data_IF_861545625935
#
_entry.id   IF_861545625935
#
_cell.length_a   1.000
_cell.length_b   1.000
_cell.length_c   1.000
_cell.angle_alpha   90.00
_cell.angle_beta   90.00
_cell.angle_gamma   90.00
#
_symmetry.space_group_name_H-M   'P 1'
#
loop_
_entity.id
_entity.type
_entity.pdbx_description
1 polymer ?
#
# COMPACT_ATOMS: atom_id res chain seq x y z
N UNK A 1 -16.77 -17.84 14.38
CA UNK A 1 -15.32 -16.86 14.61
C UNK A 1 -15.09 -16.52 12.71
N UNK A 2 -15.85 -17.42 12.05
CA UNK A 2 -14.85 -16.64 10.64
C UNK A 2 -15.83 -15.67 9.56
N UNK A 3 -16.45 -15.13 10.31
CA UNK A 3 -17.25 -13.93 10.03
C UNK A 3 -16.07 -13.12 10.65
N UNK A 4 -16.00 -13.30 12.09
CA UNK A 4 -15.32 -11.45 12.61
C UNK A 4 -13.93 -11.97 11.83
N UNK A 5 -13.04 -12.87 11.61
CA UNK A 5 -11.69 -13.24 10.93
C UNK A 5 -11.53 -12.45 9.39
N UNK A 6 -13.04 -13.12 8.67
CA UNK A 6 -13.44 -12.28 7.20
C UNK A 6 -13.31 -10.79 7.67
N UNK A 7 -13.77 -10.31 8.57
CA UNK A 7 -14.18 -8.99 8.71
C UNK A 7 -13.13 -8.54 8.99
N UNK A 8 -12.12 -8.78 10.14
CA UNK A 8 -10.63 -8.04 10.14
C UNK A 8 -9.46 -8.20 8.85
N UNK A 9 -9.64 -9.30 8.12
CA UNK A 9 -8.81 -9.46 6.80
C UNK A 9 -9.13 -8.35 6.05
N UNK A 10 -10.59 -8.24 6.11
CA UNK A 10 -11.31 -7.45 4.64
C UNK A 10 -10.94 -5.78 5.49
N UNK A 11 -10.99 -5.69 6.57
CA UNK A 11 -10.60 -4.30 6.92
C UNK A 11 -8.94 -4.12 6.89
N UNK A 12 -8.29 -4.94 7.15
CA UNK A 12 -6.48 -4.89 6.96
C UNK A 12 -6.66 -5.07 5.61
N UNK A 13 -6.95 -5.42 5.07
CA UNK A 13 -6.69 -5.31 3.49
C UNK A 13 -7.20 -4.32 2.71
N UNK A 14 -8.52 -3.44 2.73
CA UNK A 14 -8.76 -2.27 2.55
C UNK A 14 -8.00 -0.66 2.88
N UNK A 15 -7.45 -1.08 4.25
CA UNK A 15 -7.04 -0.42 4.83
C UNK A 15 -5.55 0.02 4.18
N UNK A 16 -4.79 -1.04 4.28
CA UNK A 16 -3.75 -1.26 3.43
C UNK A 16 -3.72 -0.47 2.25
N UNK A 17 -4.71 -0.62 0.88
CA UNK A 17 -5.06 0.17 0.03
C UNK A 17 -5.36 2.10 0.04
N UNK A 18 -5.74 1.82 0.97
CA UNK A 18 -6.38 2.93 1.26
C UNK A 18 -5.47 4.02 1.85
N UNK A 19 -4.48 3.56 2.78
CA UNK A 19 -3.44 4.16 3.59
C UNK A 19 -2.07 3.94 2.46
N UNK A 20 -1.50 2.57 2.21
CA UNK A 20 -0.54 2.51 1.60
C UNK A 20 -0.27 3.05 0.00
N UNK A 21 -1.84 2.43 -0.33
CA UNK A 21 -1.93 3.51 -1.73
C UNK A 21 -1.20 4.90 -2.37
N UNK A 22 -1.09 5.96 -1.60
CA UNK A 22 -1.07 7.12 -2.24
C UNK A 22 0.39 7.07 -1.68
N UNK A 23 1.11 5.95 -0.85
CA UNK A 23 2.89 6.40 -1.02
C UNK A 23 3.51 5.58 -2.27
N UNK A 24 2.62 4.42 -2.42
CA UNK A 24 2.95 3.75 -3.85
C UNK A 24 2.91 4.61 -5.11
N UNK A 25 1.52 5.42 -5.06
CA UNK A 25 0.93 6.57 -5.96
C UNK A 25 2.21 7.29 -6.41
N UNK A 26 2.42 8.15 -4.86
CA UNK A 26 3.97 9.18 -4.86
C UNK A 26 4.72 8.45 -5.52
N UNK A 27 5.24 7.39 -4.88
CA UNK A 27 6.69 6.91 -5.64
C UNK A 27 6.39 6.32 -7.09
N UNK A 28 5.23 6.26 -7.87
CA UNK A 28 5.72 5.96 -9.37
C UNK A 28 5.85 7.27 -9.85
N UNK A 29 5.15 8.26 -9.04
CA UNK A 29 4.90 10.06 -9.83
C UNK A 29 6.33 10.57 -9.28
N UNK A 30 7.22 10.20 -8.17
CA UNK A 30 8.04 11.11 -8.55
C UNK A 30 8.76 11.67 -9.38
N UNK A 31 9.07 11.19 -10.66
CA UNK A 31 9.88 11.83 -12.07
C UNK A 31 9.18 13.09 -12.57
N UNK A 32 7.79 12.85 -12.40
CA UNK A 32 6.59 13.49 -12.96
C UNK A 32 6.03 14.66 -11.84
N UNK A 33 6.23 14.19 -10.51
CA UNK A 33 5.47 15.50 -9.67
C UNK A 33 7.17 16.11 -9.32
N UNK A 34 8.18 15.49 -9.17
CA UNK A 34 9.42 15.90 -8.71
C UNK A 34 10.17 16.59 -9.97
N UNK A 35 9.94 17.14 -10.81
CA UNK A 35 10.77 17.55 -11.99
C UNK A 35 12.02 18.13 -11.71
N UNK A 36 12.53 19.11 -10.71
CA UNK A 36 13.81 19.26 -9.95
C UNK A 36 14.17 18.76 -8.78
N UNK A 37 15.12 18.35 -8.59
CA UNK A 37 15.86 17.49 -7.22
C UNK A 37 15.39 18.02 -5.96
N UNK A 38 15.05 19.21 -5.76
CA UNK A 38 14.24 20.22 -4.77
C UNK A 38 12.65 19.43 -4.82
N UNK A 39 12.00 19.83 -5.76
CA UNK A 39 10.54 18.76 -6.16
C UNK A 39 10.68 17.26 -5.94
N UNK A 40 11.37 16.48 -6.30
CA UNK A 40 11.62 15.38 -5.52
C UNK A 40 11.65 14.64 -4.10
N UNK A 41 12.72 15.85 -3.25
CA UNK A 41 12.82 15.68 -1.96
C UNK A 41 11.39 16.13 -1.37
N UNK A 42 11.04 17.10 -1.66
CA UNK A 42 9.40 17.72 -1.40
C UNK A 42 8.82 16.32 -1.09
N UNK A 43 8.77 15.93 -2.12
CA UNK A 43 7.48 14.80 -2.72
C UNK A 43 8.02 13.60 -1.55
N UNK A 44 9.49 13.20 -1.37
CA UNK A 44 9.54 12.01 -0.72
C UNK A 44 9.32 12.68 0.56
N UNK A 45 9.50 13.69 1.14
CA UNK A 45 9.45 14.51 2.43
C UNK A 45 7.67 14.09 2.47
N UNK A 46 6.75 14.75 1.97
CA UNK A 46 5.43 14.43 2.20
C UNK A 46 4.72 13.29 2.51
N UNK A 47 5.19 12.05 2.04
CA UNK A 47 5.02 10.60 2.52
C UNK A 47 5.63 9.86 3.51
N UNK A 48 7.25 10.10 4.01
CA UNK A 48 8.50 9.63 4.66
C UNK A 48 7.20 9.08 6.09
N UNK A 49 7.01 10.25 6.65
CA UNK A 49 6.09 10.04 7.75
C UNK A 49 4.95 9.26 7.65
N UNK A 50 4.43 8.81 7.03
CA UNK A 50 3.37 7.71 6.83
C UNK A 50 3.59 6.20 6.28
N UNK A 51 4.70 6.45 5.53
CA UNK A 51 5.43 5.08 4.95
C UNK A 51 5.44 3.52 5.76
N UNK A 52 6.17 4.00 7.16
CA UNK A 52 6.32 2.97 7.85
C UNK A 52 4.90 2.39 8.78
N UNK A 53 4.03 3.00 9.12
CA UNK A 53 2.75 3.27 9.51
C UNK A 53 1.26 2.70 8.67
N UNK A 54 1.96 2.50 7.39
CA UNK A 54 0.94 2.40 6.42
C UNK A 54 1.58 0.44 5.91
N UNK A 55 2.75 0.39 6.20
CA UNK A 55 3.40 -0.92 5.43
C UNK A 55 2.78 -2.15 6.66
N UNK A 56 2.32 -1.29 7.92
CA UNK A 56 2.47 -2.44 8.94
C UNK A 56 0.96 -3.21 8.59
N UNK A 57 0.26 -2.73 7.87
CA UNK A 57 -1.07 -2.62 7.65
C UNK A 57 -1.22 -4.02 6.32
N UNK A 58 0.00 -4.12 5.27
CA UNK A 58 0.30 -5.49 5.20
C UNK A 58 0.88 -6.29 5.84
N UNK A 59 2.27 -6.29 6.45
CA UNK A 59 2.37 -7.50 7.47
C UNK A 59 1.09 -7.83 7.89
N UNK A 60 0.11 -7.55 8.69
CA UNK A 60 -1.01 -7.90 9.79
C UNK A 60 -2.04 -8.60 8.42
N UNK A 61 -1.31 -8.23 7.21
CA UNK A 61 -2.76 -8.81 6.40
C UNK A 61 -1.78 -10.60 5.93
N UNK A 62 -0.97 -10.21 6.08
CA UNK A 62 0.25 -11.06 5.99
C UNK A 62 -0.19 -12.48 6.95
N UNK A 63 0.14 -11.67 8.28
CA UNK A 63 -0.03 -12.65 9.50
C UNK A 63 -1.17 -13.10 9.46
N UNK A 64 -2.90 -12.46 9.10
CA UNK A 64 -3.83 -12.84 9.36
C UNK A 64 -4.07 -14.03 8.24
N UNK A 65 -3.77 -13.76 7.07
CA UNK A 65 -3.29 -14.71 6.23
C UNK A 65 -2.87 -16.08 6.31
N UNK A 66 -1.58 -16.06 7.11
CA UNK A 66 -1.16 -17.57 7.35
C UNK A 66 -1.77 -18.34 8.95
N UNK A 67 -2.42 -17.18 9.66
CA UNK A 67 -2.99 -17.75 10.91
C UNK A 67 -4.07 -18.18 10.57
N UNK A 68 -5.35 -17.55 10.06
CA UNK A 68 -6.62 -17.49 9.95
C UNK A 68 -6.91 -17.88 9.02
N UNK A 69 -5.81 -18.09 7.95
CA UNK A 69 -6.20 -18.94 6.55
C UNK A 69 -5.24 -19.70 5.94
N UNK A 70 -4.83 -21.03 6.58
CA UNK A 70 -3.55 -21.40 6.25
C UNK A 70 -3.87 -22.06 4.59
N UNK A 71 -4.93 -22.94 4.91
CA UNK A 71 -5.50 -23.92 3.17
C UNK A 71 -5.14 -22.49 1.99
N UNK A 72 -6.19 -20.98 2.53
CA UNK A 72 -5.76 -20.31 1.19
C UNK A 72 -4.52 -19.51 0.88
N UNK A 73 -3.59 -19.23 2.10
CA UNK A 73 -2.11 -19.29 2.06
C UNK A 73 -1.32 -19.93 1.20
N UNK A 74 -1.48 -21.12 1.61
CA UNK A 74 -0.75 -21.95 0.56
C UNK A 74 -1.04 -21.96 -0.74
N UNK A 75 -2.67 -22.40 -1.45
CA UNK A 75 -2.84 -21.81 -2.42
C UNK A 75 -1.98 -20.68 -3.12
N UNK A 76 -2.81 -19.58 -2.68
CA UNK A 76 -2.77 -18.26 -2.53
C UNK A 76 -0.88 -18.21 -3.41
N UNK A 77 0.03 -18.70 -2.27
CA UNK A 77 1.73 -18.32 -2.70
C UNK A 77 2.10 -19.24 -3.61
N UNK A 78 1.33 -20.21 -3.79
CA UNK A 78 1.73 -21.50 -4.89
C UNK A 78 1.51 -20.91 -6.31
N UNK A 79 0.25 -20.87 -6.10
CA UNK A 79 -0.85 -20.00 -7.36
C UNK A 79 0.02 -18.66 -7.94
N UNK A 80 -0.07 -18.15 -7.04
CA UNK A 80 0.47 -16.83 -7.57
C UNK A 80 2.35 -16.73 -7.08
N UNK A 81 2.96 -17.72 -7.49
CA UNK A 81 4.27 -17.39 -6.49
C UNK A 81 5.05 -16.07 -7.11
N UNK A 82 5.47 -15.93 -8.88
CA UNK A 82 6.01 -14.92 -9.37
C UNK A 82 5.22 -13.53 -9.22
N UNK A 83 4.18 -13.78 -8.76
CA UNK A 83 2.94 -12.35 -8.81
C UNK A 83 3.95 -11.71 -7.01
N UNK A 84 3.89 -12.97 -6.43
CA UNK A 84 4.09 -12.59 -4.78
C UNK A 84 5.43 -12.08 -4.54
N UNK A 85 6.46 -12.85 -5.46
CA UNK A 85 8.17 -12.59 -5.29
C UNK A 85 8.38 -11.00 -6.21
N UNK A 86 7.55 -11.02 -6.94
CA UNK A 86 7.53 -9.21 -8.00
C UNK A 86 6.66 -8.43 -6.81
N UNK A 87 5.66 -8.99 -6.20
CA UNK A 87 5.44 -7.80 -4.99
C UNK A 87 6.58 -7.65 -3.59
N UNK A 88 7.40 -8.77 -3.42
CA UNK A 88 8.41 -8.51 -2.07
C UNK A 88 9.18 -7.82 -3.15
N UNK A 89 10.02 -8.20 -4.06
CA UNK A 89 11.10 -7.51 -4.57
C UNK A 89 10.99 -5.96 -4.66
N UNK A 90 9.71 -6.05 -5.42
CA UNK A 90 9.10 -4.16 -5.67
C UNK A 90 8.72 -3.62 -4.33
N UNK A 91 8.56 -4.22 -3.19
CA UNK A 91 8.10 -3.50 -1.84
C UNK A 91 9.99 -3.07 -1.35
N UNK A 92 10.84 -4.08 -1.41
CA UNK A 92 12.24 -3.56 -1.71
C UNK A 92 12.68 -2.70 -1.87
N UNK A 93 12.84 -2.76 -2.97
CA UNK A 93 13.53 -2.22 -3.86
C UNK A 93 12.64 -0.14 -3.69
N UNK A 94 11.50 -0.12 -3.50
CA UNK A 94 10.98 0.78 -3.39
C UNK A 94 11.56 1.49 -1.99
N UNK A 95 11.55 0.24 -0.82
CA UNK A 95 11.70 0.98 0.48
C UNK A 95 13.27 1.20 0.18
N UNK A 96 14.41 0.46 -0.07
CA UNK A 96 15.67 0.52 0.15
C UNK A 96 15.83 2.39 -1.03
N UNK A 97 15.05 2.08 -1.92
CA UNK A 97 15.62 3.78 -2.28
C UNK A 97 14.81 4.57 -1.19
N UNK A 98 13.48 4.54 -0.77
CA UNK A 98 13.57 5.21 0.00
C UNK A 98 14.56 6.21 1.28
N UNK A 99 15.03 4.63 1.59
CA UNK A 99 15.89 5.00 2.98
C UNK A 99 17.25 5.00 2.33
N UNK A 100 17.97 4.63 1.04
CA UNK A 100 19.23 5.06 0.88
C UNK A 100 19.46 6.28 -0.02
N UNK A 101 18.45 6.75 -0.74
CA UNK A 101 18.21 7.61 -1.47
C UNK A 101 19.53 9.30 -1.24
N UNK A 102 19.45 9.98 0.26
CA UNK A 102 19.81 10.97 1.06
C UNK A 102 21.10 9.86 2.06
N UNK A 103 21.85 8.51 1.85
CA UNK A 103 22.79 7.90 2.39
C UNK A 103 23.95 8.60 1.58
N UNK A 104 24.00 8.81 0.29
CA UNK A 104 25.38 9.42 -0.23
C UNK A 104 24.75 10.42 -1.42
N UNK A 105 25.50 11.72 -1.76
CA UNK A 105 25.48 12.65 -1.90
C UNK A 105 26.06 12.50 -3.90
N UNK A 106 26.05 13.09 -4.69
CA UNK A 106 25.90 12.83 -6.19
C UNK A 106 24.56 12.72 -6.83
N UNK A 107 24.72 13.17 -7.87
CA UNK A 107 23.69 13.27 -8.89
C UNK A 107 22.92 11.66 -9.53
N UNK A 108 23.71 10.88 -9.77
CA UNK A 108 23.79 9.42 -10.41
C UNK A 108 23.24 9.01 -9.14
N UNK A 109 23.96 9.20 -7.74
CA UNK A 109 23.16 8.42 -6.72
C UNK A 109 21.80 8.35 -6.94
N UNK A 110 21.56 9.66 -6.44
CA UNK A 110 20.13 10.06 -6.26
C UNK A 110 19.28 10.07 -7.58
N UNK A 111 19.82 9.98 -8.54
CA UNK A 111 19.26 9.61 -9.56
C UNK A 111 18.63 8.05 -9.66
N UNK A 112 19.77 6.79 -9.47
CA UNK A 112 19.64 5.72 -9.51
C UNK A 112 18.36 5.44 -8.31
N UNK A 113 18.08 6.11 -6.89
CA UNK A 113 17.04 5.69 -6.22
C UNK A 113 15.66 6.42 -6.49
N UNK A 114 15.94 7.48 -7.33
CA UNK A 114 14.80 8.10 -8.08
C UNK A 114 13.99 6.89 -8.86
N UNK A 115 14.92 6.51 -9.34
CA UNK A 115 14.12 5.41 -10.52
C UNK A 115 14.10 3.97 -9.83
N UNK A 116 15.16 3.59 -8.61
CA UNK A 116 14.27 2.55 -7.87
C UNK A 116 12.83 2.75 -7.10
N UNK A 117 12.56 3.67 -6.15
CA UNK A 117 11.64 4.12 -5.88
C UNK A 117 10.23 3.87 -6.92
N UNK A 118 10.55 4.86 -8.04
CA UNK A 118 9.26 5.15 -8.94
C UNK A 118 9.02 3.35 -10.09
N UNK A 119 10.25 2.63 -9.97
CA UNK A 119 10.04 1.33 -10.49
C UNK A 119 9.45 0.28 -9.81
N UNK A 120 10.00 0.40 -8.25
CA UNK A 120 9.36 -0.38 -7.41
C UNK A 120 7.74 -0.17 -6.64
N UNK A 121 7.64 0.87 -6.54
CA UNK A 121 6.45 1.44 -6.63
C UNK A 121 5.61 0.83 -8.06
N UNK A 122 5.86 1.14 -9.22
CA UNK A 122 5.12 0.67 -10.05
C UNK A 122 5.12 -0.70 -10.46
N UNK A 123 6.26 -2.17 -10.01
CA UNK A 123 6.18 -3.19 -9.78
C UNK A 123 4.87 -3.82 -8.64
N UNK A 124 4.62 -2.59 -7.49
CA UNK A 124 4.12 -3.43 -6.36
C UNK A 124 2.42 -2.97 -6.48
N UNK A 125 2.22 -1.79 -7.20
CA UNK A 125 0.93 -1.63 -7.57
C UNK A 125 0.54 -2.88 -8.78
N UNK A 126 1.57 -2.65 -10.05
CA UNK A 126 1.18 -3.79 -10.95
C UNK A 126 1.40 -4.89 -10.69
N UNK A 127 1.54 -5.55 -9.81
CA UNK A 127 1.70 -6.96 -9.27
C UNK A 127 0.39 -6.93 -8.08
N UNK A 128 0.04 -6.21 -7.57
CA UNK A 128 -1.31 -5.97 -6.90
C UNK A 128 -2.48 -6.32 -7.63
N UNK A 129 -2.39 -5.23 -8.77
CA UNK A 129 -3.50 -5.57 -9.77
C UNK A 129 -3.76 -7.12 -10.29
N UNK A 130 -2.38 -7.03 -10.84
CA UNK A 130 -2.19 -8.43 -11.56
C UNK A 130 -2.92 -9.80 -10.53
N UNK A 131 -2.62 -9.44 -9.06
CA UNK A 131 -2.52 -10.35 -8.46
C UNK A 131 -4.61 -10.76 -8.21
N UNK A 132 -5.00 -9.22 -7.79
CA UNK A 132 -6.19 -9.33 -7.65
C UNK A 132 -7.15 -10.11 -8.31
N UNK A 133 -6.83 -9.62 -9.83
CA UNK A 133 -7.23 -10.34 -10.73
C UNK A 133 -6.97 -11.96 -11.09
N UNK A 134 -6.24 -12.10 -10.79
CA UNK A 134 -5.74 -13.78 -10.75
C UNK A 134 -6.51 -14.00 -9.59
N UNK A 135 -6.47 -13.68 -8.52
CA UNK A 135 -7.49 -14.57 -7.44
C UNK A 135 -8.78 -14.30 -7.60
N UNK A 136 -9.71 -13.53 -8.78
CA UNK A 136 -10.46 -13.77 -8.93
C UNK A 136 -10.96 -14.68 -9.98
N UNK A 137 -10.20 -15.25 -11.03
CA UNK A 137 -10.29 -16.10 -11.92
C UNK A 137 -9.42 -17.22 -11.90
N UNK A 138 -9.56 -17.91 -10.77
CA UNK A 138 -8.91 -18.91 -10.92
C UNK A 138 -7.43 -18.98 -10.41
N UNK A 139 -6.52 -18.14 -9.87
CA UNK A 139 -4.78 -18.57 -9.66
C UNK A 139 -4.16 -18.01 -11.26
N UNK A 140 -5.00 -17.49 -12.02
CA UNK A 140 -4.03 -17.45 -13.58
C UNK A 140 -3.97 -16.47 -14.01
N UNK A 141 -2.41 -16.06 -14.29
CA UNK A 141 -2.13 -14.47 -15.18
C UNK A 141 -2.65 -14.85 -16.75
N UNK A 142 -3.69 -13.82 -16.81
CA UNK A 142 -4.05 -13.43 -18.09
C UNK A 142 -3.82 -12.02 -18.06
N UNK A 143 -4.32 -12.11 -19.41
CA UNK A 143 -4.21 -10.52 -20.50
C UNK A 143 -4.42 -9.51 -19.53
N UNK A 144 -6.49 -10.03 -19.01
CA UNK A 144 -7.35 -9.10 -17.88
C UNK A 144 -6.47 -9.01 -16.38
N UNK A 145 -5.20 -9.89 -16.37
CA UNK A 145 -4.75 -9.91 -14.91
C UNK A 145 -3.65 -8.70 -14.87
N UNK A 146 -3.17 -8.37 -16.52
CA UNK A 146 -2.43 -7.40 -16.65
C UNK A 146 -3.64 -6.25 -17.05
N UNK A 147 -4.12 -6.17 -17.19
CA UNK A 147 -5.06 -4.88 -17.67
C UNK A 147 -5.42 -4.38 -16.03
N UNK A 148 -5.70 -5.08 -15.18
CA UNK A 148 -5.96 -4.73 -13.51
C UNK A 148 -4.97 -4.44 -12.76
N UNK A 149 -3.18 -4.78 -13.45
CA UNK A 149 -2.32 -4.14 -12.97
C UNK A 149 -2.34 -3.03 -13.64
N UNK A 150 -2.30 -2.78 -14.36
CA UNK A 150 -2.20 -1.20 -14.83
C UNK A 150 -3.62 -0.39 -14.37
N UNK A 151 -4.81 -0.81 -14.58
CA UNK A 151 -5.87 -0.33 -13.50
C UNK A 151 -5.92 0.27 -12.19
N UNK A 152 -4.99 -1.09 -11.42
CA UNK A 152 -4.42 -0.41 -9.98
C UNK A 152 -3.62 0.57 -9.34
N UNK A 153 -2.32 0.71 -10.51
CA UNK A 153 -1.67 1.37 -10.93
C UNK A 153 -1.78 2.55 -11.28
N UNK A 154 -2.94 2.66 -12.29
CA UNK A 154 -3.57 4.62 -12.53
C UNK A 154 -4.39 4.82 -10.89
N UNK A 155 -4.99 4.04 -10.22
CA UNK A 155 -5.85 4.04 -9.37
C UNK A 155 -4.94 4.97 -8.01
N UNK A 156 -3.75 4.02 -8.00
CA UNK A 156 -2.89 4.32 -6.73
C UNK A 156 -1.81 5.56 -7.13
N UNK A 157 -1.94 5.67 -8.52
CA UNK A 157 -1.52 7.37 -9.11
C UNK A 157 -2.30 7.92 -8.90
N UNK A 158 -3.37 8.29 -9.27
CA UNK A 158 -4.55 8.80 -8.79
C UNK A 158 -4.81 9.53 -7.12
N UNK A 159 -4.49 8.11 -6.58
CA UNK A 159 -4.42 8.61 -4.90
C UNK A 159 -3.30 9.44 -4.19
N UNK A 160 -2.40 9.08 -5.01
CA UNK A 160 -0.70 9.68 -4.51
C UNK A 160 -1.14 11.19 -5.04
N UNK A 161 -1.15 11.51 -6.08
CA UNK A 161 -1.62 12.65 -6.80
C UNK A 161 -2.67 13.58 -5.59
N UNK A 162 -3.80 12.63 -5.86
CA UNK A 162 -4.54 13.28 -4.55
C UNK A 162 -4.32 13.75 -3.06
N UNK A 163 -3.40 13.18 -2.70
CA UNK A 163 -2.90 13.21 -1.45
C UNK A 163 -1.58 14.20 -1.32
N UNK A 164 -0.99 14.29 -2.51
CA UNK A 164 0.00 15.51 -2.25
C UNK A 164 -0.60 16.82 -2.79
N UNK A 165 -1.58 16.54 -3.31
CA UNK A 165 -2.48 17.89 -3.45
C UNK A 165 -2.95 18.62 -2.35
N UNK A 166 -3.08 17.76 -1.27
CA UNK A 166 -3.94 17.80 0.12
C UNK A 166 -3.12 18.33 0.87
N UNK A 167 -1.69 17.35 0.87
CA UNK A 167 -0.60 17.50 2.11
C UNK A 167 0.11 18.45 1.97
N UNK A 168 0.73 19.45 0.05
CA UNK A 168 1.34 20.39 0.01
C UNK A 168 0.30 21.14 -1.15
N UNK A 169 -0.39 21.66 -0.64
CA UNK A 169 -1.11 22.55 -1.97
C UNK A 169 -0.94 23.67 -2.31
N UNK A 170 -0.50 23.61 -3.50
CA UNK A 170 -0.02 24.71 -4.76
C UNK A 170 1.92 24.32 -4.91
N UNK A 171 2.43 23.62 -3.78
CA UNK A 171 3.68 23.55 -4.01
C UNK A 171 4.51 22.52 -4.56
N UNK A 172 4.06 21.64 -4.74
CA UNK A 172 3.92 20.33 -5.69
C UNK A 172 3.33 20.12 -7.35
N UNK A 173 2.03 20.23 -7.21
CA UNK A 173 1.33 20.64 -7.85
C UNK A 173 0.57 22.03 -7.92
N UNK A 174 0.22 22.52 -9.32
CA UNK A 174 -0.17 23.76 -8.97
C UNK A 174 -1.77 23.45 -8.51
N UNK A 175 -2.29 21.95 -7.54
CA UNK A 175 -3.82 22.21 -7.20
C UNK A 175 -4.23 22.13 -6.26
N UNK A 176 -4.87 22.41 -5.68
CA UNK A 176 -5.33 22.34 -3.86
C UNK A 176 -6.54 21.15 -3.98
N UNK A 177 -6.29 20.05 -3.19
CA UNK A 177 -7.53 19.29 -2.84
C UNK A 177 -8.15 19.08 -1.17
N UNK A 178 -9.33 18.82 -1.09
CA UNK A 178 -9.70 19.27 0.05
C UNK A 178 -9.82 17.23 0.81
N UNK A 179 -9.74 17.54 2.28
CA UNK A 179 -10.50 16.10 2.80
C UNK A 179 -10.87 14.95 2.30
N UNK A 180 -11.99 15.70 1.56
CA UNK A 180 -13.25 14.31 0.97
C UNK A 180 -12.54 14.11 -0.06
N UNK A 181 -11.82 14.67 -1.22
CA UNK A 181 -11.53 14.48 -2.03
C UNK A 181 -10.11 13.16 -1.69
N UNK A 182 -9.70 13.55 -0.63
CA UNK A 182 -8.38 12.51 -0.49
C UNK A 182 -9.36 11.13 -0.26
N UNK A 183 -10.47 11.30 0.77
CA UNK A 183 -11.31 9.88 1.46
C UNK A 183 -11.72 9.67 0.13
N UNK A 184 -12.38 10.02 -0.64
CA UNK A 184 -12.85 9.46 -2.14
C UNK A 184 -11.62 8.53 -2.87
N UNK A 185 -10.54 9.56 -3.02
CA UNK A 185 -9.79 8.81 -3.83
C UNK A 185 -8.92 7.71 -3.06
N UNK A 186 -8.73 7.72 -1.55
CA UNK A 186 -8.81 6.26 -0.93
C UNK A 186 -9.67 4.81 -1.10
N UNK A 187 -11.31 5.33 -1.32
CA UNK A 187 -11.81 4.68 -1.56
C UNK A 187 -12.05 4.26 -2.99
N UNK A 188 -11.59 5.04 -4.08
CA UNK A 188 -11.19 4.11 -5.29
C UNK A 188 -9.96 3.28 -5.41
N UNK A 189 -8.84 3.50 -4.52
CA UNK A 189 -7.55 2.83 -4.80
C UNK A 189 -8.29 1.47 -4.03
N UNK A 190 -9.09 1.50 -2.69
CA UNK A 190 -9.28 0.24 -2.47
C UNK A 190 -11.01 -1.04 -2.67
N UNK A 191 -10.93 0.10 -3.87
CA UNK A 191 -12.21 -0.81 -4.92
C UNK A 191 -12.40 -2.21 -5.27
N UNK A 192 -10.79 -2.14 -6.11
CA UNK A 192 -10.43 -3.45 -6.15
C UNK A 192 -10.14 -4.63 -5.56
N UNK A 193 -9.51 -4.30 -4.06
CA UNK A 193 -9.88 -5.19 -3.36
C UNK A 193 -11.26 -5.76 -2.49
N UNK A 194 -11.93 -4.81 -2.62
CA UNK A 194 -13.09 -4.73 -2.11
C UNK A 194 -14.17 -5.55 -2.82
N UNK A 195 -14.05 -5.77 -4.02
CA UNK A 195 -14.25 -6.06 -5.48
C UNK A 195 -13.97 -7.64 -5.15
N UNK A 196 -12.84 -7.60 -5.15
CA UNK A 196 -12.43 -9.42 -4.75
C UNK A 196 -12.83 -10.09 -3.59
N UNK A 197 -12.86 -9.07 -2.39
CA UNK A 197 -13.42 -9.75 -1.03
C UNK A 197 -14.71 -9.95 -0.81
N UNK A 198 -15.82 -9.34 -2.20
CA UNK A 198 -17.00 -9.48 -2.21
C UNK A 198 -17.36 -11.06 -3.47
N UNK A 199 -16.79 -10.79 -4.20
CA UNK A 199 -16.57 -12.36 -4.82
C UNK A 199 -16.10 -13.41 -4.21
N UNK A 200 -14.87 -13.31 -3.22
CA UNK A 200 -14.29 -14.58 -2.91
C UNK A 200 -14.49 -15.11 -1.49
N UNK A 201 -15.57 -14.19 -0.83
CA UNK A 201 -16.25 -14.22 0.74
C UNK A 201 -16.45 -15.31 0.66
N UNK A 202 -17.00 -16.01 0.22
CA UNK A 202 -17.63 -17.54 0.23
C UNK A 202 -16.54 -18.38 0.35
N UNK A 203 -15.38 -18.87 -0.83
CA UNK A 203 -14.06 -18.80 -0.75
C UNK A 203 -12.87 -18.78 0.48
N UNK A 204 -13.31 -17.60 0.90
CA UNK A 204 -12.22 -17.51 2.17
C UNK A 204 -13.48 -17.78 3.40
N UNK A 205 -14.30 -17.37 3.78
CA UNK A 205 -14.90 -18.33 4.79
C UNK A 205 -15.35 -20.05 4.57
N UNK A 206 -14.89 -20.50 3.64
CA UNK A 206 -14.94 -22.18 3.57
C UNK A 206 -13.01 -22.10 3.92
N UNK A 207 -11.98 -21.47 3.72
CA UNK A 207 -10.71 -21.46 4.56
C UNK A 207 -10.41 -20.82 5.85
N UNK A 208 -10.87 -20.66 6.46
CA UNK A 208 -10.92 -20.48 7.80
C UNK A 208 -10.31 -21.58 8.63
N UNK A 209 -9.15 -21.10 9.25
CA UNK A 209 -8.52 -21.65 10.15
C UNK A 209 -9.77 -22.34 10.94
N UNK A 210 -9.27 -23.71 11.97
CA UNK A 210 -10.52 -24.40 12.76
C UNK A 210 -10.56 -23.60 14.16
N UNK A 211 -12.07 -23.28 14.55
CA UNK A 211 -12.46 -22.47 15.68
C UNK A 211 -11.64 -22.06 17.04
N UNK A 212 -10.70 -23.24 17.42
CA UNK A 212 -9.69 -23.17 18.40
C UNK A 212 -8.98 -22.70 18.32
N UNK A 213 -8.51 -22.53 16.91
CA UNK A 213 -7.15 -21.85 16.55
C UNK A 213 -7.44 -20.33 16.64
N UNK A 214 -8.66 -20.15 15.70
CA UNK A 214 -9.13 -18.51 15.27
C UNK A 214 -9.50 -18.30 16.98
N UNK A 215 -10.36 -18.71 18.28
CA UNK A 215 -9.88 -18.53 19.77
C UNK A 215 -8.81 -17.91 20.17
N UNK A 216 -7.87 -19.22 20.24
CA UNK A 216 -6.23 -18.61 20.02
C UNK A 216 -5.94 -17.01 19.50
N UNK A 217 -5.95 -17.20 18.27
CA UNK A 217 -5.60 -15.91 17.50
C UNK A 217 -6.25 -15.20 18.15
N UNK A 218 -7.60 -14.89 18.37
CA UNK A 218 -8.58 -13.43 18.77
C UNK A 218 -7.55 -12.99 20.12
N UNK A 219 -7.26 -13.83 20.89
CA UNK A 219 -6.50 -13.17 22.44
C UNK A 219 -5.31 -12.50 21.94
N UNK A 220 -4.80 -13.41 20.95
CA UNK A 220 -3.48 -12.59 20.47
C UNK A 220 -2.85 -11.42 19.83
N UNK A 221 -4.51 -11.27 18.70
CA UNK A 221 -4.18 -10.63 17.96
C UNK A 221 -4.88 -8.99 17.61
N UNK A 222 -6.71 -9.47 18.42
CA UNK A 222 -7.16 -8.57 18.28
C UNK A 222 -6.72 -7.24 18.94
N UNK A 223 -6.12 -7.79 20.21
CA UNK A 223 -5.49 -6.35 21.37
C UNK A 223 -4.65 -5.62 20.80
N UNK A 224 -4.51 -5.99 19.43
CA UNK A 224 -2.80 -5.05 18.91
C UNK A 224 -4.09 -4.42 17.91
N UNK A 225 -4.97 -4.17 17.31
CA UNK A 225 -5.67 -3.49 16.42
C UNK A 225 -6.11 -2.01 16.85
N UNK A 226 -6.74 -1.86 18.07
CA UNK A 226 -6.75 -0.73 19.09
C UNK A 226 -5.37 0.33 18.81
N UNK A 227 -3.94 -0.92 19.05
CA UNK A 227 -2.25 -0.21 19.16
C UNK A 227 -2.17 0.66 17.38
N UNK A 228 -2.72 -0.51 16.56
CA UNK A 228 -2.56 -0.07 15.03
C UNK A 228 -2.81 0.83 14.94
N UNK A 229 -4.59 1.28 14.82
CA UNK A 229 -4.99 2.23 14.79
C UNK A 229 -4.82 3.26 15.88
N UNK A 230 -4.65 3.52 17.12
CA UNK A 230 -4.19 4.64 17.68
C UNK A 230 -2.68 5.47 17.18
N UNK A 231 -1.78 4.63 16.57
CA UNK A 231 -0.74 4.92 15.80
C UNK A 231 -1.12 5.24 14.47
N UNK A 232 -1.83 4.97 13.82
CA UNK A 232 -2.37 5.55 12.26
C UNK A 232 -2.84 6.76 12.91
N UNK A 233 -3.90 7.01 13.99
CA UNK A 233 -4.37 8.09 13.72
C UNK A 233 -3.41 9.29 14.48
N UNK A 234 -2.06 8.69 15.19
CA UNK A 234 -1.32 9.36 15.53
C UNK A 234 -0.33 10.28 14.83
N UNK A 235 -0.21 9.94 13.85
CA UNK A 235 0.50 9.86 12.40
C UNK A 235 -0.63 11.09 11.81
N UNK A 236 -1.59 10.67 11.70
CA UNK A 236 -2.38 11.77 10.54
C UNK A 236 -2.43 13.09 11.43
N UNK A 237 -2.81 13.24 12.62
CA UNK A 237 -2.91 14.05 13.31
C UNK A 237 -1.35 14.68 13.63
N UNK A 238 -0.36 14.71 13.69
CA UNK A 238 0.63 15.09 14.13
C UNK A 238 1.29 15.34 12.68
N UNK A 239 1.30 14.83 11.80
CA UNK A 239 1.65 14.74 10.13
C UNK A 239 1.15 15.36 8.95
N UNK A 240 -0.27 16.22 9.39
CA UNK A 240 -1.72 16.60 8.24
C UNK A 240 -1.15 17.53 7.91
N UNK A 241 -2.14 18.30 7.35
CA UNK A 241 -1.73 19.78 6.03
C UNK A 241 -0.76 21.03 7.16
N UNK A 242 -0.33 21.08 6.52
CA UNK A 242 0.27 22.77 7.08
C UNK A 242 1.81 21.91 8.01
N UNK A 243 1.67 21.21 8.35
CA UNK A 243 2.17 20.54 9.60
C UNK A 243 3.96 19.33 8.22
N UNK A 244 3.98 19.86 7.11
CA UNK A 244 5.03 19.83 6.09
C UNK A 244 6.25 20.08 6.55
N UNK A 245 7.21 19.42 7.74
CA UNK A 245 8.97 20.22 7.60
C UNK A 245 9.74 21.00 6.58
N UNK A 246 9.94 22.60 6.49
CA UNK A 246 10.34 22.95 5.65
C UNK A 246 11.31 22.56 4.85
N UNK A 247 12.46 21.19 5.72
CA UNK A 247 13.51 20.32 5.23
C UNK A 247 13.10 19.03 5.53
N UNK A 248 13.26 17.98 4.39
CA UNK A 248 13.14 16.74 4.58
C UNK A 248 14.11 16.29 5.38
N UNK A 249 13.41 14.94 6.48
CA UNK A 249 14.22 14.88 7.64
C UNK A 249 15.28 13.87 7.48
N UNK A 250 16.39 13.86 7.75
CA UNK A 250 17.79 13.76 7.57
C UNK A 250 17.91 11.95 7.09
N UNK A 251 16.96 10.97 7.42
CA UNK A 251 16.32 9.88 7.86
C UNK A 251 16.01 9.37 6.00
N UNK A 252 15.60 10.54 5.19
CA UNK A 252 14.90 10.14 3.86
C UNK A 252 15.52 11.53 2.66
#
# INVERSE_FOLDING_TARGET
MDILWFGVFAVLLLGYFALEGFDIGLGMLLPVLGRTQEGRDRVVAAMAPYVLANEVWLVAVAGVLFGAYPRAEGEVLFGLYPLVVSLLVSWIVRDAGLWFRRRLDGRAWRAGWDGAICLGSFGLAFSWGAALVALASGMSITPLGLAGGVAVAAALAFHGWTFVSWRLPGRVTGARRSGTALLVSACVAAAPAAALLAGAAPWLLGHTAPTDTLNVLSLMILPFAPVMIGGQVWVWRTFGPGRAPERTPSFF
#
